data_IF_512728764899
#
_entry.id   IF_512728764899
#
_cell.length_a   1.000
_cell.length_b   1.000
_cell.length_c   1.000
_cell.angle_alpha   90.00
_cell.angle_beta   90.00
_cell.angle_gamma   90.00
#
_symmetry.space_group_name_H-M   'P 1'
#
loop_
_entity.id
_entity.type
_entity.pdbx_description
1 polymer ?
#
# COMPACT_ATOMS: atom_id res chain seq x y z
N UNK A 1 9.08 4.33 -3.14
CA UNK A 1 8.56 3.62 -3.57
C UNK A 1 6.88 3.84 -3.63
N UNK A 2 6.07 3.50 -5.21
CA UNK A 2 4.94 4.18 -4.80
C UNK A 2 4.72 2.73 -5.51
N UNK A 3 2.94 2.24 -4.40
CA UNK A 3 2.36 0.59 -4.42
C UNK A 3 1.15 0.88 -5.02
N UNK A 4 0.82 0.07 -5.52
CA UNK A 4 -0.75 -0.11 -5.65
C UNK A 4 -1.49 -1.49 -4.74
N UNK A 5 -2.05 -1.08 -3.61
CA UNK A 5 -2.40 -2.21 -2.82
C UNK A 5 -3.90 -3.06 -3.46
N UNK A 6 -3.69 -3.71 -4.44
CA UNK A 6 -4.44 -4.56 -5.17
C UNK A 6 -4.03 -4.87 -6.61
N UNK A 7 -4.31 -5.89 -6.78
CA UNK A 7 -4.52 -6.47 -8.40
C UNK A 7 -4.85 -5.96 -9.56
N UNK A 8 -6.29 -5.35 -8.91
CA UNK A 8 -7.05 -4.45 -10.20
C UNK A 8 -6.43 -3.18 -9.98
N UNK A 9 -7.19 -2.16 -10.93
CA UNK A 9 -6.64 -1.31 -11.50
C UNK A 9 -7.49 -0.24 -10.36
N UNK A 10 -8.22 -0.47 -8.83
CA UNK A 10 -8.85 0.19 -8.14
C UNK A 10 -8.44 -0.02 -6.63
N UNK A 11 -6.73 -0.42 -6.33
CA UNK A 11 -6.52 -0.28 -5.29
C UNK A 11 -5.87 1.09 -4.45
N UNK A 12 -5.83 0.96 -3.47
CA UNK A 12 -5.56 1.62 -2.51
C UNK A 12 -4.07 1.91 -2.99
N UNK A 13 -3.57 3.58 -3.47
CA UNK A 13 -2.23 3.68 -3.09
C UNK A 13 -1.32 4.16 -1.99
N UNK A 14 0.01 3.81 -1.84
CA UNK A 14 0.84 4.42 -1.17
C UNK A 14 1.57 4.43 -1.13
N UNK A 15 2.75 5.28 0.08
CA UNK A 15 4.39 5.26 -0.23
C UNK A 15 4.74 3.80 1.21
N UNK A 16 5.75 3.30 0.66
CA UNK A 16 6.23 2.50 1.56
C UNK A 16 6.93 3.12 2.53
N UNK A 17 6.14 3.00 3.93
CA UNK A 17 7.93 3.12 5.19
C UNK A 17 8.81 2.36 5.54
N UNK A 18 8.48 1.49 5.63
CA UNK A 18 9.43 0.04 6.03
C UNK A 18 8.72 -1.48 5.16
N UNK A 19 10.16 -2.26 5.24
CA UNK A 19 9.76 -3.76 4.24
C UNK A 19 10.16 -4.36 5.77
N UNK A 20 8.97 -5.50 5.27
CA UNK A 20 9.80 -6.25 6.69
C UNK A 20 9.69 -8.14 5.50
N UNK A 21 9.59 -9.26 6.48
CA UNK A 21 10.09 -10.03 5.56
C UNK A 21 9.00 -10.65 4.67
N UNK A 22 7.76 -10.41 5.03
CA UNK A 22 6.41 -10.72 4.56
C UNK A 22 5.24 -9.80 3.99
N UNK A 23 5.92 -8.34 4.35
CA UNK A 23 4.90 -7.48 4.26
C UNK A 23 6.00 -6.43 4.21
N UNK A 24 4.89 -5.37 3.69
CA UNK A 24 5.23 -3.58 3.95
C UNK A 24 4.35 -3.01 4.79
N UNK A 25 4.83 -1.71 5.40
CA UNK A 25 4.12 -0.87 5.75
C UNK A 25 4.39 0.26 5.12
N UNK A 26 2.89 0.64 5.03
CA UNK A 26 2.94 1.77 3.95
C UNK A 26 1.94 3.00 4.99
N UNK A 27 2.23 4.56 4.36
CA UNK A 27 1.32 5.54 3.94
C UNK A 27 0.56 5.79 3.03
N UNK A 28 -0.78 5.60 3.44
CA UNK A 28 -2.00 5.53 2.29
C UNK A 28 -1.65 7.24 1.51
N UNK A 29 -1.72 7.65 0.10
CA UNK A 29 -1.97 8.51 -0.53
C UNK A 29 -3.26 8.84 -0.92
N UNK A 30 -3.82 7.64 -1.38
CA UNK A 30 -5.09 7.71 -2.03
C UNK A 30 -5.77 6.43 -1.24
N UNK A 31 -6.81 6.70 -0.34
CA UNK A 31 -8.07 5.28 -0.21
C UNK A 31 -8.95 5.95 -1.25
N UNK A 32 -9.42 4.17 -1.99
CA UNK A 32 -10.14 4.16 -3.14
C UNK A 32 -11.40 3.09 -2.24
N UNK A 33 -11.36 3.27 -0.65
CA UNK A 33 -12.03 2.03 -0.40
C UNK A 33 -13.02 2.70 0.64
N UNK A 34 -13.86 2.07 1.40
CA UNK A 34 -14.81 2.63 2.92
C UNK A 34 -13.78 2.71 4.15
N UNK A 35 -12.84 1.84 4.16
CA UNK A 35 -12.26 1.57 5.52
C UNK A 35 -11.60 2.91 5.50
N UNK A 36 -12.04 3.16 6.82
CA UNK A 36 -10.89 4.11 7.73
C UNK A 36 -9.70 3.93 8.04
N UNK A 37 -8.25 4.26 7.86
CA UNK A 37 -7.18 4.17 8.14
C UNK A 37 -6.31 4.96 9.33
N UNK A 38 -6.51 4.29 10.53
CA UNK A 38 -5.43 4.94 11.63
C UNK A 38 -4.32 5.74 11.70
N UNK A 39 -4.31 6.56 11.44
CA UNK A 39 -2.86 7.28 10.75
C UNK A 39 -2.69 7.49 9.19
N UNK A 40 -3.39 6.80 8.58
CA UNK A 40 -3.43 6.79 7.04
C UNK A 40 -2.26 5.75 6.86
N UNK A 41 -1.93 5.23 7.90
CA UNK A 41 -1.11 3.71 7.91
C UNK A 41 -1.61 2.20 7.86
N UNK A 42 -0.85 1.65 6.75
CA UNK A 42 -1.28 -0.14 7.17
C UNK A 42 -0.38 -0.57 6.70
N UNK A 43 -0.14 -2.15 6.47
CA UNK A 43 0.67 -3.20 6.68
C UNK A 43 0.16 -4.14 5.39
N UNK A 44 0.33 -4.40 4.66
CA UNK A 44 0.25 -5.38 3.56
C UNK A 44 1.38 -6.32 2.87
N UNK A 45 0.71 -7.62 3.24
CA UNK A 45 1.46 -8.37 2.53
C UNK A 45 2.42 -8.32 0.81
N UNK A 46 3.82 -8.97 0.63
CA UNK A 46 4.09 -8.72 -0.42
C UNK A 46 3.26 -9.70 -2.13
N UNK A 47 2.29 -10.66 -1.46
CA UNK A 47 1.27 -11.13 -2.62
C UNK A 47 0.12 -9.95 -2.81
N UNK A 48 -0.18 -9.10 -2.08
CA UNK A 48 -1.13 -8.06 -2.31
C UNK A 48 -1.01 -6.75 -2.55
N UNK A 49 0.50 -6.74 -3.03
CA UNK A 49 0.54 -5.05 -3.83
C UNK A 49 1.18 -5.33 -4.73
N UNK A 50 1.60 -3.97 -6.01
CA UNK A 50 2.32 -4.05 -7.31
C UNK A 50 3.19 -2.63 -7.24
N UNK A 51 4.08 -3.08 -7.50
CA UNK A 51 5.09 -1.27 -7.66
C UNK A 51 4.82 -1.09 -8.96
N UNK A 52 4.23 0.31 -8.51
CA UNK A 52 3.82 1.02 -9.59
C UNK A 52 4.85 2.57 -10.12
N UNK A 53 5.98 2.77 -9.11
CA UNK A 53 7.04 2.93 -9.81
C UNK A 53 8.45 3.08 -8.71
N UNK A 54 8.95 2.58 -9.01
CA UNK A 54 10.34 3.05 -8.62
C UNK A 54 11.28 4.36 -8.59
N UNK A 55 11.41 4.75 -7.86
CA UNK A 55 12.83 6.30 -7.76
C UNK A 55 14.00 6.08 -7.55
#
# INVERSE_FOLDING_TARGET
MLINLRKEKTGNKGIIEKINENSVIINITENHSQQEFEGNRTEVAHKNYRILKIQ
#
